data_IF_707894755605
#
_entry.id   IF_707894755605
#
_cell.length_a   1.000
_cell.length_b   1.000
_cell.length_c   1.000
_cell.angle_alpha   90.00
_cell.angle_beta   90.00
_cell.angle_gamma   90.00
#
_symmetry.space_group_name_H-M   'P 1'
#
loop_
_entity.id
_entity.type
_entity.pdbx_description
1 polymer ?
#
# COMPACT_ATOMS: atom_id res chain seq x y z
N UNK A 1 17.95 0.54 1.11
CA UNK A 1 18.11 -0.87 0.50
C UNK A 1 17.08 -1.61 1.39
N UNK A 2 16.17 -2.90 0.38
CA UNK A 2 15.17 -3.18 1.21
C UNK A 2 15.65 -4.35 0.77
N UNK A 3 15.72 -4.71 2.37
CA UNK A 3 16.16 -6.42 2.60
C UNK A 3 14.97 -7.47 2.68
N UNK A 4 14.94 -8.73 2.30
CA UNK A 4 13.84 -9.71 2.85
C UNK A 4 14.98 -10.28 3.68
N UNK A 5 14.54 -11.06 4.73
CA UNK A 5 14.81 -12.01 5.35
C UNK A 5 14.40 -13.43 4.85
N UNK A 6 14.87 -14.62 5.51
CA UNK A 6 14.41 -16.14 5.45
C UNK A 6 12.82 -16.45 5.09
N UNK A 7 12.54 -16.25 5.39
CA UNK A 7 10.40 -16.17 5.66
C UNK A 7 9.97 -15.81 4.40
N UNK A 8 10.71 -14.71 3.83
CA UNK A 8 10.46 -14.07 2.39
C UNK A 8 9.58 -13.35 2.67
N UNK A 9 9.11 -12.37 3.40
CA UNK A 9 7.74 -11.05 3.62
C UNK A 9 8.63 -9.81 2.89
N UNK A 10 8.29 -9.96 1.56
CA UNK A 10 8.58 -8.64 1.49
C UNK A 10 7.62 -7.69 1.36
N UNK A 11 6.68 -7.73 2.02
CA UNK A 11 5.28 -7.03 2.38
C UNK A 11 5.72 -6.50 3.55
N UNK A 12 5.78 -7.01 4.55
CA UNK A 12 6.77 -6.27 5.67
C UNK A 12 7.93 -5.71 5.62
N UNK A 13 9.12 -6.10 4.88
CA UNK A 13 10.07 -5.20 4.08
C UNK A 13 9.81 -4.17 3.51
N UNK A 14 8.81 -4.18 2.62
CA UNK A 14 8.31 -3.14 1.84
C UNK A 14 7.85 -1.58 3.19
N UNK A 15 6.71 -2.20 4.14
CA UNK A 15 6.14 -1.14 4.95
C UNK A 15 7.10 -0.86 5.94
N UNK A 16 8.51 -1.85 6.59
CA UNK A 16 9.57 -1.46 7.28
C UNK A 16 10.48 -0.05 6.27
N UNK A 17 10.55 -0.33 5.18
CA UNK A 17 10.97 0.50 4.43
C UNK A 17 10.42 1.97 4.38
N UNK A 18 8.90 2.00 4.09
CA UNK A 18 8.52 3.11 3.95
C UNK A 18 8.49 3.88 5.53
N UNK A 19 8.35 3.75 6.61
CA UNK A 19 8.23 3.99 8.24
C UNK A 19 9.45 4.68 8.69
N UNK A 20 10.84 4.01 7.95
CA UNK A 20 11.81 4.50 7.99
C UNK A 20 12.32 5.82 7.13
N UNK A 21 11.90 5.52 6.05
CA UNK A 21 12.12 6.78 4.99
C UNK A 21 11.20 7.92 5.57
N UNK A 22 9.90 7.28 5.51
CA UNK A 22 8.94 9.12 6.48
C UNK A 22 9.56 9.72 7.54
N UNK A 23 10.01 9.02 8.30
CA UNK A 23 10.70 9.15 9.91
C UNK A 23 11.78 10.00 8.95
N UNK A 24 12.75 9.48 8.45
CA UNK A 24 14.19 9.98 7.78
C UNK A 24 13.27 11.54 6.84
N UNK A 25 12.85 11.59 6.15
CA UNK A 25 11.85 12.42 5.98
C UNK A 25 11.35 14.02 6.46
N UNK A 26 11.00 13.52 8.01
CA UNK A 26 10.51 14.15 9.11
C UNK A 26 11.70 14.56 9.36
N UNK A 27 12.65 14.34 10.15
CA UNK A 27 13.78 14.56 10.71
C UNK A 27 14.93 15.17 9.95
N UNK A 28 14.97 15.21 8.84
CA UNK A 28 16.08 15.79 7.63
C UNK A 28 15.03 16.95 6.90
N UNK A 29 14.05 17.28 6.98
CA UNK A 29 13.09 17.71 6.05
C UNK A 29 13.23 18.08 4.84
N UNK A 30 13.51 16.66 4.42
CA UNK A 30 13.44 15.93 2.84
C UNK A 30 11.77 16.14 2.47
N UNK A 31 11.98 16.76 1.38
CA UNK A 31 10.23 16.66 0.57
C UNK A 31 10.21 15.22 0.08
N UNK A 32 8.93 14.46 -0.25
CA UNK A 32 8.28 13.78 -1.50
C UNK A 32 8.76 13.26 -2.67
N UNK A 33 8.90 14.96 -3.13
CA UNK A 33 9.54 15.34 -4.59
C UNK A 33 11.46 15.05 -4.56
N UNK A 34 11.88 14.48 -3.34
CA UNK A 34 13.41 14.29 -3.03
C UNK A 34 13.03 13.06 -3.23
N UNK A 35 12.34 12.17 -3.25
CA UNK A 35 12.01 10.13 -2.74
C UNK A 35 12.69 10.36 -4.45
N UNK A 36 14.03 9.31 -4.85
CA UNK A 36 14.34 8.50 -6.17
C UNK A 36 14.69 7.18 -6.08
N UNK A 37 14.16 6.74 -7.17
CA UNK A 37 14.42 5.63 -7.40
C UNK A 37 16.01 5.54 -7.56
N UNK A 38 17.06 4.27 -7.26
CA UNK A 38 18.23 4.11 -7.95
C UNK A 38 18.46 4.17 -9.53
N UNK A 39 17.68 3.16 -10.20
CA UNK A 39 17.17 3.99 -11.69
C UNK A 39 17.03 5.28 -12.29
N UNK A 40 16.91 6.42 -11.27
CA UNK A 40 16.84 7.69 -11.56
C UNK A 40 18.57 7.95 -11.72
N UNK A 41 19.31 7.23 -11.04
CA UNK A 41 20.65 7.70 -11.16
C UNK A 41 21.84 7.23 -11.68
N UNK A 42 21.35 6.21 -12.37
CA UNK A 42 21.94 5.43 -12.92
C UNK A 42 21.69 4.01 -14.22
N UNK A 43 20.53 4.56 -14.37
CA UNK A 43 19.50 3.71 -15.30
C UNK A 43 19.76 1.87 -14.87
N UNK A 44 20.06 1.92 -13.92
CA UNK A 44 19.85 0.42 -13.49
C UNK A 44 18.46 -0.04 -13.05
N UNK A 45 17.54 -1.18 -13.41
CA UNK A 45 16.17 -1.11 -12.94
C UNK A 45 16.79 -1.62 -11.28
N UNK A 46 16.19 -0.73 -10.54
CA UNK A 46 16.26 -0.64 -8.92
C UNK A 46 15.87 0.58 -8.30
N UNK A 47 14.47 0.03 -7.36
CA UNK A 47 14.13 -1.05 -6.85
C UNK A 47 13.58 -1.89 -7.79
N UNK A 48 13.90 -3.21 -8.40
CA UNK A 48 13.37 -3.91 -9.34
C UNK A 48 11.93 -3.99 -8.85
N UNK A 49 11.77 -4.84 -8.02
CA UNK A 49 10.45 -5.30 -7.64
C UNK A 49 9.33 -4.17 -7.34
N UNK A 50 9.55 -3.05 -6.74
CA UNK A 50 8.84 -2.28 -7.05
C UNK A 50 8.82 -1.17 -8.49
N UNK A 51 9.56 -1.59 -9.30
CA UNK A 51 9.45 -1.23 -10.86
C UNK A 51 8.31 -1.98 -11.40
N UNK A 52 8.94 -3.20 -11.57
CA UNK A 52 8.23 -4.42 -11.91
C UNK A 52 6.40 -4.53 -11.42
N UNK A 53 6.35 -4.38 -10.36
CA UNK A 53 5.01 -4.23 -10.16
C UNK A 53 4.27 -2.86 -10.08
N UNK A 54 4.62 -2.24 -10.68
CA UNK A 54 4.36 -0.53 -10.83
C UNK A 54 4.15 0.13 -9.36
N UNK A 55 4.54 -0.75 -8.16
CA UNK A 55 4.19 0.19 -6.57
C UNK A 55 4.92 1.41 -6.50
N UNK A 56 5.72 1.91 -7.34
CA UNK A 56 6.83 2.85 -7.01
C UNK A 56 5.76 4.31 -6.43
N UNK A 57 4.65 4.36 -7.21
CA UNK A 57 3.29 5.38 -6.58
C UNK A 57 3.11 5.22 -5.27
N UNK A 58 2.85 4.30 -4.84
CA UNK A 58 2.26 3.76 -3.90
C UNK A 58 2.87 3.46 -2.73
N UNK A 59 4.63 3.08 -3.02
CA UNK A 59 5.48 3.21 -1.90
C UNK A 59 5.99 4.96 -1.23
N UNK A 60 5.62 5.49 -2.56
CA UNK A 60 6.17 7.32 -1.84
C UNK A 60 5.27 7.50 -1.33
N UNK A 61 3.92 7.37 -1.65
CA UNK A 61 2.68 8.06 -0.72
C UNK A 61 2.46 7.53 0.62
N UNK A 62 2.87 6.11 0.79
CA UNK A 62 3.09 5.60 2.28
C UNK A 62 3.99 5.86 2.98
N UNK A 63 5.15 6.63 2.45
CA UNK A 63 6.40 7.39 2.71
C UNK A 63 6.04 8.84 3.18
N UNK A 64 5.25 9.28 2.60
CA UNK A 64 4.80 10.72 2.99
C UNK A 64 3.75 10.88 4.05
N UNK A 65 2.89 9.54 3.71
CA UNK A 65 2.15 9.19 5.33
C UNK A 65 3.00 9.21 6.32
N UNK A 66 3.88 8.16 6.31
CA UNK A 66 4.56 8.13 7.96
C UNK A 66 5.22 9.44 8.59
N UNK A 67 6.02 10.12 7.28
CA UNK A 67 6.12 11.48 7.61
C UNK A 67 5.32 12.49 8.13
N UNK A 68 4.12 12.38 7.70
CA UNK A 68 2.69 13.37 8.22
C UNK A 68 2.73 13.03 9.58
N UNK A 69 2.68 11.37 9.78
CA UNK A 69 2.20 11.19 10.88
C UNK A 69 3.92 11.24 12.54
N UNK A 70 4.67 11.66 12.12
CA UNK A 70 6.44 11.42 12.57
C UNK A 70 5.83 13.27 12.74
N UNK A 71 5.30 13.92 12.26
CA UNK A 71 5.27 15.42 12.42
C UNK A 71 4.35 16.22 13.48
N UNK A 72 3.22 14.67 13.88
CA UNK A 72 2.26 14.67 15.16
C UNK A 72 2.52 14.52 16.36
N UNK A 73 3.81 13.22 16.32
CA UNK A 73 4.19 12.77 17.27
C UNK A 73 5.44 12.82 17.44
N UNK A 74 5.79 13.49 18.65
CA UNK A 74 7.11 14.07 19.14
C UNK A 74 8.34 13.47 19.90
N UNK A 75 8.01 11.87 19.44
CA UNK A 75 8.44 10.99 20.12
C UNK A 75 9.51 9.93 19.23
N UNK A 76 10.81 10.21 19.82
CA UNK A 76 11.88 9.43 18.80
C UNK A 76 11.09 7.82 19.04
N UNK A 77 11.60 6.70 18.02
CA UNK A 77 11.10 5.57 17.83
C UNK A 77 12.13 4.78 18.97
N UNK A 78 10.89 4.17 19.46
CA UNK A 78 11.36 3.52 20.68
C UNK A 78 11.48 1.95 19.88
N UNK A 79 13.00 1.50 20.11
CA UNK A 79 12.94 -0.01 19.87
C UNK A 79 12.12 -0.69 20.37
N UNK A 80 11.07 -1.33 19.80
CA UNK A 80 10.21 -2.03 20.89
C UNK A 80 10.37 -3.11 20.17
N UNK A 81 11.13 -4.24 21.03
CA UNK A 81 10.63 -5.70 21.08
C UNK A 81 9.82 -5.69 21.73
N UNK A 82 8.63 -6.28 20.46
CA UNK A 82 7.60 -6.63 20.88
C UNK A 82 7.31 -8.28 20.07
N UNK A 83 6.96 -8.97 21.49
CA UNK A 83 6.91 -10.28 21.04
C UNK A 83 5.13 -10.44 20.41
N UNK A 84 5.04 -10.27 18.75
CA UNK A 84 3.99 -10.09 18.21
C UNK A 84 3.03 -10.84 18.83
N UNK A 85 2.15 -10.39 20.05
CA UNK A 85 0.53 -10.78 20.30
C UNK A 85 -0.99 -10.42 18.96
N UNK A 86 -0.80 -11.32 18.33
CA UNK A 86 -1.68 -11.25 17.46
C UNK A 86 -3.39 -10.92 17.88
N UNK A 87 -3.40 -10.38 18.82
CA UNK A 87 -4.89 -9.74 19.47
C UNK A 87 -5.04 -8.73 19.69
N UNK A 88 -3.73 -8.09 20.13
CA UNK A 88 -4.15 -6.48 20.04
C UNK A 88 -4.09 -5.60 18.75
N UNK A 89 -5.62 -4.71 18.99
CA UNK A 89 -5.72 -3.62 18.28
C UNK A 89 -4.48 -3.01 18.19
N UNK A 90 -3.77 -3.01 17.19
CA UNK A 90 -2.69 -2.48 16.52
C UNK A 90 -3.12 -1.39 15.95
N UNK A 91 -2.81 0.14 16.37
CA UNK A 91 -3.15 1.29 15.51
C UNK A 91 -2.46 1.67 14.22
N UNK A 92 -1.27 0.49 13.88
CA UNK A 92 -0.02 0.79 12.94
C UNK A 92 -0.45 0.41 11.57
N UNK A 93 -1.81 -0.60 11.28
CA UNK A 93 -2.37 -0.66 9.81
C UNK A 93 -3.40 0.65 9.27
N UNK A 94 -2.50 1.08 8.01
CA UNK A 94 -3.57 2.02 7.50
C UNK A 94 -4.85 1.28 7.10
N UNK A 95 -5.31 2.70 7.58
CA UNK A 95 -7.00 1.80 6.44
C UNK A 95 -7.16 2.36 5.61
N UNK A 96 -6.45 1.12 4.57
CA UNK A 96 -6.40 1.46 3.01
C UNK A 96 -8.18 1.75 2.27
N UNK A 97 -8.03 2.81 1.47
CA UNK A 97 -9.71 2.68 0.72
C UNK A 97 -8.95 2.61 -0.86
N UNK A 98 -9.40 1.51 -1.53
CA UNK A 98 -9.42 1.54 -3.14
C UNK A 98 -10.36 2.06 -3.80
N UNK A 99 -10.07 3.47 -4.73
CA UNK A 99 -11.22 4.35 -5.43
C UNK A 99 -10.81 4.09 -6.87
N UNK A 100 -11.96 3.33 -7.69
CA UNK A 100 -11.10 2.90 -8.73
C UNK A 100 -12.07 4.22 -9.81
N UNK A 101 -11.02 4.68 -10.87
CA UNK A 101 -11.35 5.80 -11.57
C UNK A 101 -11.68 5.22 -13.11
N UNK A 102 -11.39 4.02 -13.93
CA UNK A 102 -11.50 3.23 -14.27
C UNK A 102 -12.77 2.34 -14.68
N UNK A 103 -13.23 1.96 -16.14
CA UNK A 103 -14.08 1.18 -15.90
C UNK A 103 -14.41 -0.23 -16.58
N UNK A 104 -14.45 -1.25 -15.82
CA UNK A 104 -14.66 -2.23 -16.61
C UNK A 104 -13.16 -3.62 -15.64
N UNK A 105 -13.06 -2.81 -14.75
CA UNK A 105 -11.70 -3.29 -14.09
C UNK A 105 -11.48 -4.92 -13.69
N UNK A 106 -11.23 -5.90 -13.74
CA UNK A 106 -10.97 -7.14 -13.31
C UNK A 106 -10.75 -7.64 -11.95
N UNK A 107 -11.93 -8.10 -11.34
CA UNK A 107 -12.17 -8.45 -9.87
C UNK A 107 -11.88 -9.71 -9.99
N UNK A 108 -10.72 -10.92 -9.61
CA UNK A 108 -10.27 -11.73 -9.43
C UNK A 108 -10.43 -12.63 -8.10
N UNK A 109 -10.75 -14.00 -7.86
CA UNK A 109 -10.81 -14.70 -6.90
C UNK A 109 -9.08 -15.42 -6.02
N UNK A 110 -8.14 -14.55 -6.37
CA UNK A 110 -6.74 -14.91 -5.89
C UNK A 110 -6.60 -13.40 -6.66
N UNK A 111 -5.20 -13.17 -5.50
CA UNK A 111 -4.10 -12.11 -6.49
C UNK A 111 -3.20 -12.73 -7.37
N UNK A 112 -3.61 -12.84 -8.47
CA UNK A 112 -2.93 -13.63 -10.16
C UNK A 112 -3.79 -13.08 -11.02
N UNK A 113 -3.06 -13.06 -12.32
CA UNK A 113 -3.87 -13.00 -13.16
C UNK A 113 -4.34 -14.03 -14.49
N UNK A 114 -3.57 -15.38 -13.69
CA UNK A 114 -4.38 -17.09 -13.65
C UNK A 114 -5.96 -16.91 -13.17
N UNK A 115 -6.10 -16.28 -11.58
CA UNK A 115 -7.14 -16.87 -11.53
C UNK A 115 -8.10 -16.00 -11.92
N UNK A 116 -9.54 -16.81 -12.00
CA UNK A 116 -10.72 -16.19 -12.54
C UNK A 116 -11.04 -14.95 -12.20
N UNK A 117 -11.64 -14.13 -13.32
CA UNK A 117 -12.68 -13.31 -12.97
C UNK A 117 -13.63 -13.12 -12.41
N UNK A 118 -14.03 -12.83 -11.13
CA UNK A 118 -15.22 -13.34 -10.39
C UNK A 118 -16.22 -11.90 -10.91
N UNK A 119 -15.69 -10.62 -10.98
CA UNK A 119 -16.81 -9.67 -11.45
C UNK A 119 -15.64 -8.60 -12.27
N UNK A 120 -16.17 -7.30 -12.65
CA UNK A 120 -15.84 -6.17 -13.03
C UNK A 120 -16.05 -4.99 -12.01
N UNK A 121 -14.93 -4.11 -11.98
CA UNK A 121 -15.30 -2.65 -10.94
C UNK A 121 -15.39 -1.61 -11.86
N UNK A 122 -16.02 -0.67 -11.67
CA UNK A 122 -16.58 0.12 -12.38
C UNK A 122 -16.06 1.26 -11.58
N UNK A 123 -16.20 2.94 -12.84
CA UNK A 123 -15.58 4.31 -11.84
C UNK A 123 -16.67 4.52 -11.09
N UNK A 124 -15.89 4.72 -10.11
CA UNK A 124 -16.55 5.54 -8.90
C UNK A 124 -16.72 4.46 -7.42
N UNK A 125 -16.52 2.94 -7.56
CA UNK A 125 -16.44 2.04 -7.02
C UNK A 125 -14.99 2.04 -5.76
N UNK A 126 -15.89 2.00 -4.78
CA UNK A 126 -14.59 2.20 -3.70
C UNK A 126 -14.82 1.22 -2.53
N UNK A 127 -13.61 0.54 -2.36
CA UNK A 127 -13.68 -0.66 -1.77
C UNK A 127 -12.48 -0.53 -0.36
N UNK A 128 -12.81 -1.10 0.88
CA UNK A 128 -11.68 -1.18 2.00
C UNK A 128 -10.96 -2.19 1.22
N UNK A 129 -9.54 -1.98 1.56
CA UNK A 129 -8.32 -2.80 1.20
C UNK A 129 -8.36 -4.07 2.42
N UNK A 130 -8.50 -4.93 2.16
CA UNK A 130 -8.31 -6.40 3.59
C UNK A 130 -7.08 -6.51 3.41
N UNK A 131 -6.35 -6.59 2.83
CA UNK A 131 -4.76 -7.40 2.55
C UNK A 131 -3.92 -6.66 0.99
N UNK A 132 -3.03 -6.89 0.89
CA UNK A 132 -1.97 -6.92 -0.27
C UNK A 132 -1.27 -7.68 -0.69
N UNK A 133 -0.96 -7.96 -1.69
CA UNK A 133 -0.21 -9.52 -2.48
C UNK A 133 0.10 -9.08 -3.56
N UNK A 134 1.57 -8.64 -3.71
CA UNK A 134 2.22 -9.08 -5.00
C UNK A 134 1.26 -7.64 -5.89
N UNK A 135 0.89 -6.42 -5.91
CA UNK A 135 0.58 -5.42 -6.62
C UNK A 135 -0.93 -6.01 -6.41
N UNK A 136 -1.68 -6.93 -5.96
CA UNK A 136 -3.26 -7.02 -5.88
C UNK A 136 -3.42 -7.06 -4.55
N UNK A 137 -4.84 -5.98 -4.30
CA UNK A 137 -5.43 -5.47 -3.24
C UNK A 137 -6.53 -6.13 -2.89
N UNK A 138 -6.82 -6.60 -1.82
CA UNK A 138 -7.97 -7.62 -1.47
C UNK A 138 -9.23 -6.45 -0.69
N UNK A 139 -10.08 -6.67 -2.08
CA UNK A 139 -11.27 -5.61 -1.78
C UNK A 139 -12.29 -6.58 -1.24
N UNK A 140 -12.44 -7.66 -0.53
CA UNK A 140 -14.10 -8.71 -0.44
C UNK A 140 -13.58 -10.01 -0.02
N UNK A 141 -14.07 -10.52 0.18
CA UNK A 141 -13.88 -12.30 0.51
C UNK A 141 -13.77 -12.63 -0.65
N UNK A 142 -11.81 -13.05 -0.94
CA UNK A 142 -11.33 -13.87 -1.82
C UNK A 142 -11.54 -13.07 -2.82
N UNK A 143 -11.69 -11.52 -2.90
CA UNK A 143 -12.08 -10.79 -4.00
C UNK A 143 -10.39 -9.43 -4.19
N UNK A 144 -9.68 -9.70 -5.15
CA UNK A 144 -8.57 -9.32 -5.51
C UNK A 144 -8.44 -8.54 -6.64
N UNK A 145 -7.94 -7.32 -6.86
CA UNK A 145 -7.91 -6.06 -7.34
C UNK A 145 -6.65 -5.85 -8.01
N UNK A 146 -6.31 -6.02 -9.47
CA UNK A 146 -4.59 -5.37 -10.05
C UNK A 146 -4.89 -4.04 -9.38
N UNK A 147 -3.84 -3.59 -8.71
CA UNK A 147 -3.43 -1.82 -8.52
C UNK A 147 -2.85 -1.70 -10.40
N UNK A 148 -3.35 -0.30 -10.60
CA UNK A 148 -2.89 -0.06 -11.47
C UNK A 148 -3.14 1.89 -11.77
N UNK A 149 -2.24 2.97 -11.40
CA UNK A 149 -2.06 3.98 -10.85
C UNK A 149 -3.48 4.77 -12.19
N UNK A 150 -3.65 4.43 -13.73
CA UNK A 150 -4.08 4.99 -14.06
C UNK A 150 -5.59 4.93 -14.10
N UNK A 151 -6.20 3.93 -13.44
CA UNK A 151 -7.43 3.96 -12.87
C UNK A 151 -7.93 3.22 -11.65
N UNK A 152 -6.63 3.53 -10.62
CA UNK A 152 -6.98 3.36 -9.44
C UNK A 152 -6.28 4.60 -8.61
N UNK A 153 -7.08 4.86 -7.72
CA UNK A 153 -6.15 5.58 -6.54
C UNK A 153 -6.74 4.80 -5.24
N UNK A 154 -5.54 5.04 -4.03
CA UNK A 154 -5.06 4.11 -2.81
C UNK A 154 -5.26 5.40 -1.75
N UNK A 155 -6.22 5.66 -0.96
CA UNK A 155 -6.56 6.63 0.00
C UNK A 155 -5.96 6.20 0.95
N UNK A 156 -5.29 6.64 2.45
CA UNK A 156 -5.13 6.03 3.45
C UNK A 156 -5.98 6.96 4.51
N UNK A 157 -5.77 5.78 5.66
CA UNK A 157 -6.63 6.34 6.68
C UNK A 157 -8.09 6.79 6.62
N UNK A 158 -8.57 6.33 5.81
CA UNK A 158 -9.99 6.34 5.92
C UNK A 158 -10.69 5.87 7.39
N UNK A 159 -11.42 6.76 8.12
CA UNK A 159 -12.23 6.61 8.78
C UNK A 159 -12.84 5.00 9.00
N UNK A 160 -12.58 4.66 9.40
CA UNK A 160 -13.54 2.83 9.73
C UNK A 160 -14.89 3.00 9.65
N UNK A 161 -15.27 3.73 9.76
CA UNK A 161 -17.00 4.20 9.31
C UNK A 161 -17.26 4.50 8.03
N UNK A 162 -16.69 4.93 6.88
CA UNK A 162 -17.79 5.56 5.83
C UNK A 162 -17.41 4.90 4.62
N UNK A 163 -16.52 3.09 4.62
CA UNK A 163 -16.85 2.56 3.41
C UNK A 163 -18.30 1.61 3.01
N UNK A 164 -19.34 2.54 2.41
CA UNK A 164 -20.34 2.05 1.73
C UNK A 164 -20.22 1.01 0.63
N UNK A 165 -20.61 -0.46 0.99
CA UNK A 165 -20.51 -1.47 -0.31
C UNK A 165 -21.04 -1.27 -1.18
N UNK A 166 -20.69 -1.42 -2.40
CA UNK A 166 -21.39 -1.18 -3.84
C UNK A 166 -22.95 -1.18 -3.73
N UNK A 167 -23.60 -0.39 -4.31
CA UNK A 167 -25.11 -0.76 -4.57
C UNK A 167 -25.32 -1.97 -5.32
N UNK A 168 -25.96 -3.40 -4.51
CA UNK A 168 -26.56 -4.24 -5.96
C UNK A 168 -27.15 -3.84 -6.74
N UNK A 169 -26.87 -3.58 -7.79
CA UNK A 169 -27.59 -3.68 -9.54
C UNK A 169 -29.14 -4.49 -8.90
N UNK A 170 -30.15 -3.57 -8.97
CA UNK A 170 -31.49 -4.15 -8.95
C UNK A 170 -31.86 -4.72 -10.17
#
# INVERSE_FOLDING_TARGET
>A
EIAVNQDGDYNKALENAKRLAGYLMNKEGIGADHIYKHQQWSGKKCPDILISRGNWAGFVQGIQWYANINAQIDTPLQDKNDSFNPNENNPAEPSMELVVNGSGINVRSDAGIEHRVVRKASNGDRYKVLAVKNGWYKVGNGEWIFYDPSWIKINYNVPKEEVQKPKEEV
#
